data_IF_349903137316
#
_entry.id   IF_349903137316
#
_cell.length_a   1.000
_cell.length_b   1.000
_cell.length_c   1.000
_cell.angle_alpha   90.00
_cell.angle_beta   90.00
_cell.angle_gamma   90.00
#
_symmetry.space_group_name_H-M   'P 1'
#
loop_
_entity.id
_entity.type
_entity.pdbx_description
1 polymer ?
#
# COMPACT_ATOMS: atom_id res chain seq x y z
N UNK A 1 22.90 23.19 24.83
CA UNK A 1 23.22 23.17 22.97
C UNK A 1 23.27 22.20 22.79
N UNK A 2 22.32 21.32 21.66
CA UNK A 2 22.45 20.08 21.13
C UNK A 2 22.78 20.92 19.04
N UNK A 3 23.16 19.90 18.56
CA UNK A 3 23.23 19.82 17.29
C UNK A 3 22.61 18.58 16.67
N UNK A 4 21.74 19.09 15.89
CA UNK A 4 20.67 17.49 15.93
C UNK A 4 20.99 17.12 14.47
N UNK A 5 21.05 15.89 13.87
CA UNK A 5 21.38 15.23 12.70
C UNK A 5 20.08 15.60 12.16
N UNK A 6 20.49 16.71 10.65
CA UNK A 6 18.38 17.20 10.28
C UNK A 6 18.60 16.81 8.49
N UNK A 7 18.92 15.50 8.35
CA UNK A 7 19.32 14.84 7.49
C UNK A 7 17.81 13.92 7.20
N UNK A 8 16.94 13.82 6.17
CA UNK A 8 15.67 13.12 6.60
C UNK A 8 14.92 13.78 7.63
N UNK A 9 15.03 14.85 8.23
CA UNK A 9 14.14 15.62 9.67
C UNK A 9 13.92 16.45 9.72
N UNK A 10 13.44 17.50 8.22
CA UNK A 10 12.65 18.06 7.84
C UNK A 10 12.07 18.19 7.41
N UNK A 11 11.13 19.70 7.40
CA UNK A 11 9.64 19.82 6.90
C UNK A 11 9.43 19.84 5.30
N UNK A 12 10.83 20.38 4.89
CA UNK A 12 11.20 20.51 3.45
C UNK A 12 11.55 18.90 2.91
N UNK A 13 12.22 18.62 3.18
CA UNK A 13 12.72 17.02 2.90
C UNK A 13 11.44 16.15 2.80
N UNK A 14 10.48 15.89 3.74
CA UNK A 14 9.48 15.33 3.98
C UNK A 14 8.64 15.69 2.62
N UNK A 15 8.15 17.10 2.85
CA UNK A 15 7.40 17.36 1.40
C UNK A 15 7.95 17.15 -0.17
N UNK A 16 9.35 17.19 0.02
CA UNK A 16 9.78 17.08 -1.00
C UNK A 16 9.68 15.10 -1.72
N UNK A 17 10.03 14.72 -0.83
CA UNK A 17 9.18 13.05 -0.90
C UNK A 17 8.17 13.25 -1.20
N UNK A 18 7.14 13.57 -0.36
CA UNK A 18 5.71 13.56 -0.71
C UNK A 18 5.56 14.25 -2.42
N UNK A 19 6.14 14.94 -2.54
CA UNK A 19 6.32 16.04 -3.72
C UNK A 19 6.32 14.75 -5.09
N UNK A 20 7.91 13.76 -5.01
CA UNK A 20 8.40 13.41 -5.82
C UNK A 20 7.69 12.06 -5.95
N UNK A 21 6.96 11.57 -4.68
CA UNK A 21 6.55 10.06 -5.21
C UNK A 21 5.03 10.58 -5.64
N UNK A 22 4.10 11.88 -5.66
CA UNK A 22 2.79 12.00 -6.18
C UNK A 22 2.98 12.62 -7.27
N UNK A 23 4.10 12.86 -7.80
CA UNK A 23 4.39 13.86 -9.17
C UNK A 23 4.06 12.72 -10.36
N UNK A 24 4.43 11.22 -10.17
CA UNK A 24 4.46 10.43 -10.94
C UNK A 24 3.09 9.85 -11.17
N UNK A 25 2.49 9.94 -12.69
CA UNK A 25 1.40 9.48 -13.14
C UNK A 25 0.60 8.37 -13.07
N UNK A 26 -0.34 8.11 -13.13
CA UNK A 26 -1.64 7.10 -13.09
C UNK A 26 -1.69 5.90 -13.78
N UNK A 27 -1.18 5.90 -15.15
CA UNK A 27 -1.50 5.18 -15.70
C UNK A 27 -0.95 3.46 -15.95
N UNK A 28 0.38 3.30 -15.43
CA UNK A 28 0.62 2.31 -14.94
C UNK A 28 1.79 2.08 -13.68
N UNK A 29 1.17 1.69 -12.64
CA UNK A 29 2.52 1.75 -11.17
C UNK A 29 3.26 0.64 -11.23
N UNK A 30 4.53 0.51 -11.11
CA UNK A 30 5.29 -0.56 -11.13
C UNK A 30 5.50 -0.72 -9.62
N UNK A 31 6.07 -1.97 -9.24
CA UNK A 31 6.08 -2.66 -8.07
C UNK A 31 7.18 -1.75 -7.03
N UNK A 32 7.96 -1.21 -7.56
CA UNK A 32 9.06 -0.27 -7.31
C UNK A 32 8.71 1.24 -7.19
N UNK A 33 7.47 1.32 -7.74
CA UNK A 33 6.77 2.86 -7.31
C UNK A 33 5.35 2.87 -5.77
N UNK A 34 5.44 1.36 -6.50
CA UNK A 34 4.27 1.31 -5.04
C UNK A 34 4.90 0.71 -3.54
N UNK A 35 5.99 0.62 -3.73
CA UNK A 35 6.85 -0.03 -2.58
C UNK A 35 7.42 1.45 -1.95
N UNK A 36 7.99 2.68 -3.26
CA UNK A 36 8.23 3.93 -2.85
C UNK A 36 6.85 4.68 -2.28
N UNK A 37 5.52 4.43 -2.41
CA UNK A 37 4.13 5.10 -2.13
C UNK A 37 4.03 4.71 -0.88
N UNK A 38 4.26 3.32 -0.56
CA UNK A 38 4.23 3.01 0.83
C UNK A 38 5.03 2.91 2.01
N UNK A 39 6.28 3.32 2.02
CA UNK A 39 7.74 3.47 2.47
C UNK A 39 7.25 5.13 3.13
N UNK A 40 6.66 5.68 1.62
CA UNK A 40 6.56 7.77 1.96
C UNK A 40 5.04 7.48 2.73
N UNK A 41 4.16 6.66 2.53
CA UNK A 41 3.21 6.63 3.43
C UNK A 41 2.95 6.25 4.99
N UNK A 42 3.81 4.96 5.80
CA UNK A 42 4.76 5.14 6.66
C UNK A 42 5.77 6.08 7.27
N UNK A 43 6.26 6.68 6.43
CA UNK A 43 7.09 7.66 6.89
C UNK A 43 6.28 8.89 6.98
N UNK A 44 5.78 9.47 6.23
CA UNK A 44 4.27 10.70 6.77
C UNK A 44 3.56 10.23 7.78
N UNK A 45 2.99 8.92 7.60
CA UNK A 45 2.20 8.75 9.21
C UNK A 45 2.95 8.61 10.52
N UNK A 46 4.07 7.90 10.37
CA UNK A 46 4.28 7.46 12.02
C UNK A 46 5.47 8.63 12.10
N UNK A 47 6.55 9.11 11.04
CA UNK A 47 7.19 9.81 11.90
C UNK A 47 6.90 11.84 11.92
N UNK A 48 5.48 12.00 11.08
CA UNK A 48 5.34 13.28 11.18
C UNK A 48 3.85 13.39 11.73
N UNK A 49 3.04 13.22 11.17
CA UNK A 49 1.19 12.71 11.71
C UNK A 49 1.62 12.71 13.22
N UNK A 50 1.59 11.44 13.41
CA UNK A 50 0.91 10.99 14.45
C UNK A 50 2.44 11.70 16.16
N UNK A 51 3.56 11.84 15.27
CA UNK A 51 4.37 12.64 16.47
C UNK A 51 3.90 13.56 16.80
N UNK A 52 3.74 14.66 15.82
CA UNK A 52 2.88 15.92 15.97
C UNK A 52 1.27 15.87 16.76
N UNK A 53 0.60 15.19 16.65
CA UNK A 53 -0.57 15.00 16.93
C UNK A 53 -1.26 14.61 18.57
N UNK A 54 0.14 13.25 18.86
CA UNK A 54 0.07 12.88 20.59
C UNK A 54 0.76 14.18 21.20
N UNK A 55 1.31 14.93 20.86
CA UNK A 55 1.64 16.13 21.72
C UNK A 55 0.44 17.19 22.14
N UNK A 56 -0.68 16.96 21.40
CA UNK A 56 -2.01 17.66 21.46
C UNK A 56 -1.98 19.63 21.43
N UNK A 57 -3.17 19.87 21.90
CA UNK A 57 -3.86 20.84 21.53
C UNK A 57 -2.89 22.08 21.84
N UNK A 58 -2.22 22.20 23.21
CA UNK A 58 -1.16 23.17 23.44
C UNK A 58 -0.05 23.14 22.88
N UNK A 59 0.85 22.20 22.27
CA UNK A 59 1.51 21.67 21.70
C UNK A 59 1.43 22.80 20.18
N UNK A 60 0.50 22.40 19.38
CA UNK A 60 -0.09 22.72 18.64
C UNK A 60 -0.04 24.46 18.46
N UNK A 61 -0.92 24.85 19.91
CA UNK A 61 -0.99 26.57 20.04
C UNK A 61 0.17 27.16 20.06
N UNK A 62 1.46 26.34 20.34
CA UNK A 62 2.97 27.28 20.72
C UNK A 62 3.72 27.48 19.79
N UNK A 63 3.22 26.29 18.74
CA UNK A 63 4.12 25.57 17.50
C UNK A 63 3.07 26.38 16.31
N UNK A 64 2.35 27.69 16.05
CA UNK A 64 1.82 28.00 15.16
C UNK A 64 2.79 27.96 13.61
N UNK A 65 4.08 27.79 13.22
CA UNK A 65 4.66 27.69 12.16
C UNK A 65 4.52 26.16 11.70
N UNK A 66 4.27 25.34 12.76
CA UNK A 66 3.77 24.06 11.94
C UNK A 66 2.45 23.58 11.15
N UNK A 67 1.61 24.38 11.49
CA UNK A 67 0.15 23.97 11.12
C UNK A 67 0.16 24.00 9.63
N UNK A 68 0.83 24.92 8.78
CA UNK A 68 0.94 25.18 7.09
C UNK A 68 1.73 23.29 6.89
N UNK A 69 2.79 22.92 7.17
CA UNK A 69 3.31 22.03 6.92
C UNK A 69 2.24 20.74 6.87
N UNK A 70 1.85 20.29 8.36
CA UNK A 70 1.27 19.84 8.75
C UNK A 70 0.32 19.39 7.76
N UNK A 71 -0.28 20.10 7.65
CA UNK A 71 -2.09 20.24 6.43
C UNK A 71 -1.61 19.87 5.55
N UNK A 72 0.09 19.86 4.62
CA UNK A 72 0.69 19.06 3.14
C UNK A 72 0.24 18.02 3.27
N UNK A 73 0.96 17.82 4.84
CA UNK A 73 1.48 16.33 4.65
C UNK A 73 0.56 15.54 4.51
N UNK A 74 -0.94 15.82 5.79
CA UNK A 74 -2.17 15.26 5.69
C UNK A 74 -2.79 15.13 4.35
N UNK A 75 -2.77 16.18 3.16
CA UNK A 75 -3.35 16.21 2.00
C UNK A 75 -2.43 15.13 1.24
N UNK A 76 -1.14 15.09 1.96
CA UNK A 76 -0.54 14.24 0.99
C UNK A 76 -1.11 12.53 1.12
N UNK A 77 -0.66 12.50 2.76
CA UNK A 77 -1.10 11.18 3.25
C UNK A 77 -2.37 10.60 2.62
N UNK A 78 -3.56 11.71 2.70
CA UNK A 78 -4.81 10.99 2.26
C UNK A 78 -4.87 10.62 0.67
N UNK A 79 -4.02 11.14 0.16
CA UNK A 79 -4.06 10.68 -1.77
C UNK A 79 -3.31 9.16 -1.79
N UNK A 80 -2.30 9.31 -0.58
CA UNK A 80 -1.47 7.75 -0.80
C UNK A 80 -2.19 6.72 -0.16
N UNK A 81 -3.13 6.83 0.79
CA UNK A 81 -4.00 6.16 1.45
C UNK A 81 -5.01 5.66 0.48
N UNK A 82 -5.91 6.67 -0.15
CA UNK A 82 -6.48 6.43 -1.84
C UNK A 82 -5.57 5.72 -2.53
N UNK A 83 -4.72 5.52 -3.06
CA UNK A 83 -3.85 5.07 -3.75
C UNK A 83 -3.88 3.26 -3.38
N UNK A 84 -3.77 3.07 -2.14
CA UNK A 84 -3.54 2.29 -1.02
C UNK A 84 -4.76 1.36 -1.24
N UNK A 85 -5.61 1.98 -1.23
CA UNK A 85 -7.11 1.42 -1.61
C UNK A 85 -7.73 0.93 -2.64
N UNK A 86 -7.22 1.58 -3.81
CA UNK A 86 -7.48 1.73 -4.88
C UNK A 86 -6.45 0.62 -5.60
N UNK A 87 -5.46 0.09 -5.57
CA UNK A 87 -4.48 -0.73 -5.73
C UNK A 87 -5.14 -2.18 -4.71
N UNK A 88 -5.45 -1.90 -3.42
CA UNK A 88 -6.35 -3.34 -2.91
C UNK A 88 -7.19 -3.75 -3.80
N UNK A 89 -8.13 -2.75 -3.74
CA UNK A 89 -9.62 -3.04 -4.84
C UNK A 89 -9.16 -4.03 -6.57
N UNK A 90 -8.21 -3.09 -6.72
CA UNK A 90 -7.28 -4.18 -7.82
C UNK A 90 -7.11 -5.39 -8.08
N UNK A 91 -6.45 -5.69 -6.88
CA UNK A 91 -5.68 -7.10 -6.33
C UNK A 91 -6.34 -8.05 -6.06
N UNK A 92 -7.50 -7.49 -5.28
CA UNK A 92 -8.84 -8.18 -4.66
C UNK A 92 -9.52 -8.73 -6.10
N UNK A 93 -9.92 -7.92 -7.04
CA UNK A 93 -10.74 -8.18 -8.37
C UNK A 93 -9.87 -9.08 -9.54
N UNK A 94 -8.59 -8.99 -8.85
CA UNK A 94 -7.82 -9.80 -9.80
C UNK A 94 -7.49 -11.37 -9.65
N UNK A 95 -7.77 -11.36 -8.07
CA UNK A 95 -7.95 -12.46 -7.26
C UNK A 95 -9.30 -13.12 -7.25
N UNK A 96 -10.41 -12.71 -7.35
CA UNK A 96 -11.38 -13.38 -7.74
C UNK A 96 -11.64 -13.55 -8.99
N UNK A 97 -11.03 -13.05 -10.08
CA UNK A 97 -11.24 -13.03 -11.73
C UNK A 97 -10.20 -14.39 -11.58
N UNK A 98 -9.14 -14.83 -10.86
CA UNK A 98 -8.22 -16.04 -11.31
C UNK A 98 -8.69 -17.22 -9.98
N UNK A 99 -9.66 -16.69 -9.07
CA UNK A 99 -10.11 -17.81 -8.32
C UNK A 99 -10.66 -19.20 -9.69
N UNK A 100 -10.20 -20.31 -9.43
CA UNK A 100 -10.55 -21.64 -10.31
C UNK A 100 -11.96 -21.27 -9.76
N UNK A 101 -13.23 -21.60 -10.08
CA UNK A 101 -14.42 -21.58 -9.45
C UNK A 101 -14.82 -23.20 -8.85
N UNK A 102 -15.43 -23.16 -8.07
CA UNK A 102 -16.01 -24.06 -7.39
C UNK A 102 -16.19 -25.62 -8.36
N UNK A 103 -16.47 -25.34 -9.59
CA UNK A 103 -17.15 -25.90 -10.31
C UNK A 103 -15.92 -26.11 -11.09
N UNK A 104 -14.97 -25.18 -11.54
CA UNK A 104 -13.61 -26.18 -12.63
C UNK A 104 -13.13 -26.44 -11.24
N UNK A 105 -12.72 -26.96 -10.45
CA UNK A 105 -11.70 -27.47 -9.07
C UNK A 105 -12.79 -28.65 -9.26
N UNK A 106 -14.40 -28.93 -9.06
CA UNK A 106 -14.92 -29.72 -8.96
C UNK A 106 -15.10 -31.03 -10.49
N UNK A 107 -14.76 -30.13 -11.64
CA UNK A 107 -14.55 -30.33 -12.84
C UNK A 107 -13.21 -31.23 -13.16
N UNK A 108 -11.90 -30.51 -12.32
CA UNK A 108 -10.58 -31.36 -12.63
C UNK A 108 -11.01 -32.16 -11.43
N UNK A 109 -11.25 -32.20 -10.62
CA UNK A 109 -11.15 -33.39 -9.98
C UNK A 109 -12.42 -34.99 -10.02
N UNK A 110 -12.89 -34.83 -10.73
CA UNK A 110 -14.40 -35.63 -11.83
C UNK A 110 -13.19 -35.87 -13.30
N UNK A 111 -12.62 -35.51 -13.36
CA UNK A 111 -11.45 -36.06 -14.66
C UNK A 111 -10.35 -37.15 -14.06
N UNK A 112 -9.73 -36.53 -12.85
CA UNK A 112 -9.14 -37.10 -12.33
C UNK A 112 -9.45 -38.68 -12.05
N UNK A 113 -10.75 -38.52 -11.36
CA UNK A 113 -10.88 -40.17 -10.74
C UNK A 113 -11.22 -40.81 -12.23
N UNK A 114 -11.60 -40.21 -12.90
CA UNK A 114 -12.30 -40.90 -14.35
C UNK A 114 -11.14 -41.28 -15.09
N UNK A 115 -9.71 -40.23 -15.15
CA UNK A 115 -8.72 -41.34 -15.73
C UNK A 115 -7.63 -42.37 -14.29
N UNK A 116 -8.12 -41.98 -13.76
CA UNK A 116 -7.87 -42.96 -12.64
C UNK A 116 -8.15 -44.42 -13.15
N UNK A 117 -9.99 -44.24 -12.90
CA UNK A 117 -10.50 -45.44 -12.90
C UNK A 117 -9.92 -46.00 -14.53
N UNK A 118 -9.67 -45.24 -15.54
CA UNK A 118 -9.33 -46.03 -17.20
C UNK A 118 -8.27 -46.18 -16.63
N UNK A 119 -6.83 -46.22 -15.57
CA UNK A 119 -5.62 -46.69 -15.90
C UNK A 119 -5.60 -47.92 -14.87
N UNK A 120 -6.91 -48.21 -13.94
CA UNK A 120 -6.65 -49.38 -13.24
C UNK A 120 -7.71 -50.56 -14.45
N UNK A 121 -8.48 -50.22 -15.17
CA UNK A 121 -8.80 -50.91 -15.84
C UNK A 121 -7.93 -51.44 -16.97
N UNK A 122 -7.23 -50.88 -17.55
CA UNK A 122 -6.33 -50.74 -18.26
C UNK A 122 -5.26 -51.66 -17.76
N UNK A 123 -5.13 -52.31 -16.77
CA UNK A 123 -3.85 -52.84 -15.96
C UNK A 123 -4.35 -54.08 -14.72
N UNK A 124 -5.70 -54.37 -15.25
CA UNK A 124 -6.29 -55.80 -14.59
C UNK A 124 -6.42 -56.34 -15.99
N UNK A 125 -6.40 -56.17 -17.09
CA UNK A 125 -7.52 -56.81 -18.62
C UNK A 125 -5.84 -57.74 -19.17
#
# INVERSE_FOLDING_TARGET
HRVSREEGHTASWVEGLCHSVLRTGSQRRSVKQWRSEQATLDEVEFEWLRQWYIQGKTHARLHAWWHAPMRRLEAAWSVLERRTASALQLLQRASEARSVTDAEWAAMDKAERKAQKRRRKAAGG
#
